data_IF_415110472487
#
_entry.id   IF_415110472487
#
_cell.length_a   1.000
_cell.length_b   1.000
_cell.length_c   1.000
_cell.angle_alpha   90.00
_cell.angle_beta   90.00
_cell.angle_gamma   90.00
#
_symmetry.space_group_name_H-M   'P 1'
#
loop_
_entity.id
_entity.type
_entity.pdbx_description
1 polymer ?
#
# COMPACT_ATOMS: atom_id res chain seq x y z
N UNK A 1 -6.81 -14.39 5.02
CA UNK A 1 -5.35 -14.42 6.15
C UNK A 1 -5.69 -13.00 6.38
N UNK A 2 -5.78 -12.60 7.78
CA UNK A 2 -5.44 -10.96 7.81
C UNK A 2 -4.04 -10.54 8.43
N UNK A 3 -3.59 -9.57 7.46
CA UNK A 3 -2.20 -9.00 7.45
C UNK A 3 -2.78 -7.96 8.94
N UNK A 4 -2.19 -8.24 9.94
CA UNK A 4 -2.07 -7.37 11.51
C UNK A 4 -1.13 -5.99 11.27
N UNK A 5 -2.10 -5.06 12.03
CA UNK A 5 -0.57 -4.09 11.70
C UNK A 5 0.98 -4.84 12.13
N UNK A 6 1.07 -5.73 12.88
CA UNK A 6 2.59 -6.00 13.30
C UNK A 6 3.20 -6.69 12.23
N UNK A 7 2.21 -7.26 11.04
CA UNK A 7 2.83 -7.69 9.98
C UNK A 7 3.13 -6.20 8.90
N UNK A 8 2.67 -4.96 8.82
CA UNK A 8 2.92 -3.99 8.35
C UNK A 8 4.28 -3.52 8.63
N UNK A 9 4.44 -3.01 9.81
CA UNK A 9 5.87 -2.88 10.68
C UNK A 9 6.70 -3.73 10.16
N UNK A 10 6.75 -4.88 10.21
CA UNK A 10 7.97 -6.04 9.42
C UNK A 10 7.89 -5.98 8.20
N UNK A 11 6.96 -5.86 7.11
CA UNK A 11 7.31 -5.65 5.91
C UNK A 11 7.29 -4.10 5.35
N UNK A 12 7.25 -3.28 5.76
CA UNK A 12 7.81 -1.62 5.49
C UNK A 12 9.61 -1.82 6.64
N UNK A 13 9.58 -3.05 7.33
CA UNK A 13 11.16 -2.65 7.90
C UNK A 13 12.13 -3.70 6.83
N UNK A 14 11.14 -4.89 5.84
CA UNK A 14 11.89 -5.22 5.10
C UNK A 14 12.30 -4.55 3.63
N UNK A 15 10.97 -3.95 3.59
CA UNK A 15 11.10 -2.96 2.04
C UNK A 15 11.88 -2.08 2.10
N UNK A 16 11.86 -1.31 3.43
CA UNK A 16 13.04 -0.17 3.87
C UNK A 16 14.00 -0.43 3.85
N UNK A 17 14.78 -1.32 4.82
CA UNK A 17 15.80 -1.73 4.97
C UNK A 17 16.52 -2.41 4.70
N UNK A 18 16.40 -2.26 3.00
CA UNK A 18 17.29 -3.03 1.55
C UNK A 18 16.76 -3.82 1.50
N UNK A 19 16.55 -4.81 2.00
CA UNK A 19 16.18 -5.97 1.61
C UNK A 19 15.60 -6.15 0.05
N UNK A 20 14.47 -5.30 -0.38
CA UNK A 20 14.00 -5.78 -1.52
C UNK A 20 15.10 -4.83 -2.27
N UNK A 21 15.24 -3.74 -2.01
CA UNK A 21 16.38 -2.71 -2.74
C UNK A 21 17.25 -3.63 -3.02
N UNK A 22 18.26 -3.98 -2.21
CA UNK A 22 19.58 -4.77 -2.60
C UNK A 22 19.44 -6.16 -3.59
N UNK A 23 17.68 -6.82 -3.63
CA UNK A 23 17.84 -7.43 -4.37
C UNK A 23 17.51 -7.35 -5.55
N UNK A 24 16.88 -6.05 -5.89
CA UNK A 24 16.25 -5.79 -7.24
C UNK A 24 17.45 -5.06 -7.84
N UNK A 25 18.39 -4.58 -7.19
CA UNK A 25 19.85 -3.88 -7.31
C UNK A 25 20.52 -5.52 -8.09
N UNK A 26 20.57 -5.84 -7.20
CA UNK A 26 21.72 -7.46 -7.20
C UNK A 26 21.33 -8.47 -8.20
N UNK A 27 20.13 -8.00 -8.65
CA UNK A 27 19.72 -9.20 -9.87
C UNK A 27 19.36 -8.56 -11.38
N UNK A 28 20.09 -6.83 -11.35
CA UNK A 28 20.52 -5.85 -12.29
C UNK A 28 18.96 -5.68 -12.78
N UNK A 29 17.67 -5.96 -11.92
CA UNK A 29 16.82 -5.54 -12.73
C UNK A 29 15.83 -4.73 -13.08
N UNK A 30 16.31 -3.54 -11.96
CA UNK A 30 16.74 -2.22 -11.93
C UNK A 30 17.65 -0.98 -11.34
N UNK A 31 17.92 -0.41 -11.97
CA UNK A 31 18.69 0.70 -11.32
C UNK A 31 18.32 1.10 -10.10
N UNK A 32 19.55 1.55 -9.16
CA UNK A 32 19.21 2.16 -7.55
C UNK A 32 18.22 2.89 -7.52
N UNK A 33 18.02 3.96 -7.88
CA UNK A 33 17.02 5.01 -8.21
C UNK A 33 15.67 4.92 -8.50
N UNK A 34 15.09 3.65 -9.24
CA UNK A 34 13.81 2.86 -9.96
C UNK A 34 13.83 1.84 -8.53
N UNK A 35 14.87 1.04 -7.89
CA UNK A 35 14.49 0.01 -6.87
C UNK A 35 14.22 0.38 -5.67
N UNK A 36 14.67 1.87 -5.29
CA UNK A 36 14.40 2.41 -4.22
C UNK A 36 12.64 3.20 -4.47
N UNK A 37 12.94 3.79 -5.53
CA UNK A 37 10.96 3.99 -5.94
C UNK A 37 9.92 2.96 -6.04
N UNK A 38 10.55 2.03 -6.52
CA UNK A 38 9.71 0.76 -6.43
C UNK A 38 9.49 -0.13 -4.80
N UNK A 39 10.97 0.00 -3.90
CA UNK A 39 10.26 -0.26 -2.84
C UNK A 39 9.40 0.71 -1.58
N UNK A 40 9.63 1.69 -2.09
CA UNK A 40 8.75 3.14 -0.91
C UNK A 40 7.21 2.74 -1.71
N UNK A 41 6.89 3.02 -2.96
CA UNK A 41 5.43 2.77 -3.75
C UNK A 41 5.09 1.17 -2.62
N UNK A 42 5.59 0.06 -2.74
CA UNK A 42 5.02 -0.71 -1.75
C UNK A 42 4.89 -1.05 -0.83
N UNK A 43 5.39 -0.09 -0.09
CA UNK A 43 5.14 0.42 1.65
C UNK A 43 3.75 1.19 1.43
N UNK A 44 3.89 1.72 0.44
CA UNK A 44 2.86 2.92 0.84
C UNK A 44 1.56 2.05 0.59
N UNK A 45 1.78 1.44 -0.87
CA UNK A 45 0.47 0.72 -1.22
C UNK A 45 -0.17 -0.35 0.20
N UNK A 46 1.16 -0.75 0.72
CA UNK A 46 0.74 -2.06 2.19
C UNK A 46 -0.01 -1.22 3.29
N UNK A 47 0.55 0.04 3.30
CA UNK A 47 -0.31 1.32 4.46
C UNK A 47 -1.62 1.06 4.07
N UNK A 48 -1.95 1.92 2.91
CA UNK A 48 -3.18 2.17 2.07
C UNK A 48 -4.48 0.75 2.31
N UNK A 49 -3.97 -0.53 1.72
CA UNK A 49 -4.54 -1.59 2.44
C UNK A 49 -4.35 -2.21 3.63
N UNK A 50 -3.49 -1.87 4.68
CA UNK A 50 -4.09 -1.80 6.16
C UNK A 50 -4.82 -0.98 6.65
N UNK A 51 -4.68 0.31 5.64
CA UNK A 51 -5.83 1.12 6.41
C UNK A 51 -7.51 0.83 5.66
N UNK A 52 -7.43 0.34 4.55
CA UNK A 52 -8.79 0.27 3.50
C UNK A 52 -9.19 -1.30 4.66
N UNK A 53 -8.60 -2.27 5.21
CA UNK A 53 -9.38 -3.41 5.44
C UNK A 53 -9.07 -3.56 6.85
N UNK A 54 -8.26 -2.87 7.62
CA UNK A 54 -8.31 -2.57 9.01
C UNK A 54 -9.58 -1.48 9.35
N UNK A 55 -9.40 -0.69 8.67
CA UNK A 55 -10.36 0.97 9.47
C UNK A 55 -11.86 0.74 8.45
N UNK A 56 -11.28 1.32 7.25
CA UNK A 56 -12.38 1.84 6.09
C UNK A 56 -13.98 0.17 5.87
N UNK A 57 -13.33 -0.56 5.53
CA UNK A 57 -14.03 -1.59 5.57
C UNK A 57 -15.15 -1.96 6.63
N UNK A 58 -14.44 -2.54 7.77
CA UNK A 58 -15.00 -2.29 8.81
C UNK A 58 -16.33 -1.20 9.24
N UNK A 59 -16.02 0.04 8.80
CA UNK A 59 -16.85 1.17 9.31
C UNK A 59 -17.93 1.10 8.40
N UNK A 60 -17.94 0.79 6.68
CA UNK A 60 -18.69 0.73 5.72
C UNK A 60 -20.23 -0.72 6.25
N UNK A 61 -19.16 -1.85 6.69
CA UNK A 61 -20.26 -2.81 7.31
C UNK A 61 -21.01 -2.49 8.57
N UNK A 62 -20.42 -1.55 9.31
CA UNK A 62 -20.88 -1.17 10.30
C UNK A 62 -22.04 0.13 11.03
N UNK A 63 -21.75 0.60 9.21
CA UNK A 63 -22.79 1.84 8.87
C UNK A 63 -23.90 1.60 9.37
N UNK A 64 -24.75 2.56 10.12
CA UNK A 64 -25.97 2.34 10.63
C UNK A 64 -27.29 3.55 9.81
N UNK A 65 -26.59 4.08 9.24
CA UNK A 65 -27.46 5.23 8.66
C UNK A 65 -26.76 5.48 6.92
N UNK A 66 -27.46 6.08 6.04
CA UNK A 66 -26.48 6.61 4.83
C UNK A 66 -25.72 7.32 4.51
N UNK A 67 -25.55 8.54 5.47
CA UNK A 67 -24.37 9.66 5.82
C UNK A 67 -23.15 8.72 6.15
N UNK A 68 -22.98 8.05 7.19
CA UNK A 68 -22.05 7.31 7.25
C UNK A 68 -21.48 5.77 6.87
N UNK A 69 -22.41 5.35 6.25
CA UNK A 69 -22.25 4.97 5.00
C UNK A 69 -21.69 5.57 3.59
N UNK A 70 -22.33 6.56 3.18
CA UNK A 70 -21.11 7.38 1.81
C UNK A 70 -19.97 8.00 2.62
N UNK A 71 -19.93 8.35 3.42
CA UNK A 71 -18.67 9.13 4.45
C UNK A 71 -17.38 7.85 4.38
N UNK A 72 -17.58 6.39 4.57
CA UNK A 72 -16.82 5.28 4.54
C UNK A 72 -16.64 4.91 3.46
N UNK A 73 -17.91 5.05 2.08
CA UNK A 73 -17.09 4.81 0.70
C UNK A 73 -16.22 6.05 -0.21
N UNK A 74 -16.56 7.22 0.25
CA UNK A 74 -15.79 8.07 -0.02
C UNK A 74 -14.39 8.19 0.25
N UNK A 75 -14.19 7.48 1.50
CA UNK A 75 -12.92 7.29 2.21
C UNK A 75 -12.24 6.15 1.64
N UNK A 76 -13.13 5.13 1.14
CA UNK A 76 -12.24 4.31 0.39
C UNK A 76 -11.98 4.31 -0.88
N UNK A 77 -13.14 5.16 -1.91
CA UNK A 77 -12.26 5.87 -3.02
C UNK A 77 -11.05 6.17 -2.78
N UNK A 78 -10.90 7.44 -2.09
CA UNK A 78 -9.72 8.18 -1.60
C UNK A 78 -8.83 6.61 -1.37
N UNK A 79 -8.50 6.20 -0.67
CA UNK A 79 -7.64 4.98 -0.59
C UNK A 79 -7.25 4.26 -1.55
N UNK A 80 -7.87 3.56 -3.21
CA UNK A 80 -7.60 3.13 -3.81
C UNK A 80 -7.54 4.07 -4.66
N UNK A 81 -7.85 5.46 -5.11
CA UNK A 81 -7.35 6.37 -5.79
C UNK A 81 -5.05 6.23 -5.09
N UNK A 82 -5.17 6.53 -3.92
CA UNK A 82 -3.82 6.76 -2.89
C UNK A 82 -3.15 5.19 -3.79
N UNK A 83 -3.45 4.23 -3.77
CA UNK A 83 -2.79 3.15 -4.24
C UNK A 83 -2.37 2.93 -5.48
N UNK A 84 -3.71 3.67 -6.48
CA UNK A 84 -3.78 3.74 -8.10
C UNK A 84 -2.31 4.87 -8.19
N UNK A 85 -2.35 5.96 -7.71
CA UNK A 85 -1.16 6.53 -7.55
C UNK A 85 0.06 5.96 -7.96
N UNK A 86 0.24 5.29 -6.53
CA UNK A 86 1.69 4.75 -6.31
C UNK A 86 1.81 3.36 -7.54
N UNK A 87 1.01 2.79 -7.89
CA UNK A 87 1.56 1.66 -8.89
C UNK A 87 1.73 2.76 -10.31
N UNK A 88 1.17 3.82 -10.43
CA UNK A 88 1.36 4.52 -11.84
C UNK A 88 2.74 5.25 -11.34
N UNK A 89 2.83 5.97 -10.36
CA UNK A 89 4.13 6.55 -10.08
C UNK A 89 5.43 6.15 -10.10
N UNK A 90 5.54 4.78 -9.21
CA UNK A 90 6.71 3.97 -9.33
C UNK A 90 6.87 2.96 -10.47
N UNK A 91 5.83 3.47 -11.45
CA UNK A 91 5.60 2.73 -13.17
C UNK A 91 5.87 0.63 -13.03
N UNK A 92 5.17 0.46 -11.72
CA UNK A 92 5.01 -0.99 -11.27
C UNK A 92 4.17 -1.87 -12.43
N UNK A 93 3.66 -1.28 -13.30
CA UNK A 93 2.85 -1.67 -14.92
C UNK A 93 3.69 -2.08 -15.75
N UNK A 94 4.86 -1.41 -15.69
CA UNK A 94 6.42 -1.39 -16.95
C UNK A 94 7.34 -1.88 -16.58
N UNK A 95 7.29 -2.85 -15.34
CA UNK A 95 8.61 -3.92 -14.71
C UNK A 95 8.79 -4.80 -15.21
#
# INVERSE_FOLDING_TARGET
MSITAHDYERLRDSFLRGKLVAFLEKGELLDPARAEAVAHALVDIAEALSEIYGEIVPRLLEAHDLEAFRDALLDLSEAFRHVDYHIHDAGLTDL
#
